data_IF_257470918471
#
_entry.id   IF_257470918471
#
_cell.length_a   1.000
_cell.length_b   1.000
_cell.length_c   1.000
_cell.angle_alpha   90.00
_cell.angle_beta   90.00
_cell.angle_gamma   90.00
#
_symmetry.space_group_name_H-M   'P 1'
#
loop_
_entity.id
_entity.type
_entity.pdbx_description
1 polymer ?
#
# COMPACT_ATOMS: atom_id res chain seq x y z
N UNK A 1 -11.12 -4.97 5.43
CA UNK A 1 -10.93 -5.55 4.22
C UNK A 1 -9.63 -4.38 4.15
N UNK A 2 -9.05 -3.77 4.75
CA UNK A 2 -7.91 -2.97 4.90
C UNK A 2 -6.79 -3.73 5.77
N UNK A 3 -7.35 -4.54 6.51
CA UNK A 3 -6.33 -5.47 7.60
C UNK A 3 -5.74 -6.31 6.90
N UNK A 4 -6.45 -7.26 6.12
CA UNK A 4 -5.83 -8.19 5.11
C UNK A 4 -4.64 -7.55 3.96
N UNK A 5 -4.94 -6.28 3.17
CA UNK A 5 -3.76 -5.92 2.60
C UNK A 5 -2.55 -5.43 3.49
N UNK A 6 -2.82 -5.26 4.84
CA UNK A 6 -1.87 -4.21 5.35
C UNK A 6 -1.22 -5.77 6.28
N UNK A 7 -2.21 -6.41 6.36
CA UNK A 7 -1.21 -8.41 6.98
C UNK A 7 -0.41 -8.82 6.13
N UNK A 8 -0.98 -8.69 4.56
CA UNK A 8 0.08 -9.26 3.43
C UNK A 8 1.17 -8.14 3.25
N UNK A 9 1.40 -7.22 3.34
CA UNK A 9 2.23 -5.81 3.68
C UNK A 9 3.22 -6.48 4.92
N UNK A 10 2.73 -6.59 5.80
CA UNK A 10 3.55 -6.67 7.25
C UNK A 10 4.11 -8.30 7.23
N UNK A 11 3.72 -9.33 6.53
CA UNK A 11 4.00 -10.30 6.45
C UNK A 11 4.80 -10.60 6.00
N UNK A 12 5.56 -10.04 4.48
CA UNK A 12 6.22 -10.14 3.79
C UNK A 12 7.72 -9.86 4.23
N UNK A 13 8.59 -11.09 4.14
CA UNK A 13 9.55 -10.92 4.56
C UNK A 13 10.98 -9.57 3.75
N UNK A 14 10.64 -9.32 2.63
CA UNK A 14 11.71 -8.39 1.56
C UNK A 14 11.22 -7.38 2.27
N UNK A 15 9.57 -7.06 2.30
CA UNK A 15 9.42 -5.46 2.59
C UNK A 15 9.74 -5.32 4.05
N UNK A 16 9.60 -6.02 4.63
CA UNK A 16 9.96 -6.18 6.20
C UNK A 16 11.34 -5.25 6.06
N UNK A 17 12.45 -6.12 5.36
CA UNK A 17 13.68 -5.67 5.44
C UNK A 17 14.24 -4.17 4.89
N UNK A 18 13.65 -4.19 3.78
CA UNK A 18 13.81 -2.72 2.71
C UNK A 18 12.88 -1.45 3.72
N UNK A 19 12.12 -1.86 4.54
CA UNK A 19 11.66 -0.58 5.83
C UNK A 19 12.64 -0.56 6.66
N UNK A 20 13.01 -1.72 6.94
CA UNK A 20 13.98 -1.69 8.12
C UNK A 20 12.87 -1.50 9.27
N UNK A 21 11.85 -2.83 9.05
CA UNK A 21 11.02 -2.62 10.75
C UNK A 21 11.36 -3.61 10.95
N UNK A 22 10.90 -3.66 12.61
CA UNK A 22 10.86 -4.52 13.33
C UNK A 22 9.93 -4.80 14.49
N UNK A 23 10.09 -6.03 15.16
CA UNK A 23 8.57 -6.70 16.05
C UNK A 23 8.13 -5.01 16.64
N UNK A 24 8.82 -4.03 17.01
CA UNK A 24 7.66 -3.36 17.85
C UNK A 24 7.44 -2.36 16.27
N UNK A 25 7.39 -1.68 15.66
CA UNK A 25 7.42 -1.27 14.58
C UNK A 25 7.98 -1.55 13.31
N UNK A 26 5.94 -1.85 12.88
CA UNK A 26 6.07 -2.08 11.33
C UNK A 26 6.95 -1.62 9.97
N UNK A 27 7.11 0.00 10.72
CA UNK A 27 7.41 1.45 9.56
C UNK A 27 6.37 1.67 8.34
N UNK A 28 4.84 0.80 8.71
CA UNK A 28 3.62 0.80 7.64
C UNK A 28 2.51 1.78 8.72
N UNK A 29 2.53 3.25 8.13
CA UNK A 29 1.43 4.25 9.03
C UNK A 29 0.17 4.39 8.02
N UNK A 30 -0.73 4.86 9.04
CA UNK A 30 -1.90 5.33 8.51
C UNK A 30 -1.48 6.92 8.39
N UNK A 31 -2.20 7.61 7.58
CA UNK A 31 -1.90 8.49 6.99
C UNK A 31 0.12 9.41 6.69
N UNK A 32 0.19 9.48 8.09
CA UNK A 32 1.78 10.36 8.04
C UNK A 32 3.01 9.46 8.61
N UNK A 33 3.93 9.55 7.63
CA UNK A 33 5.11 8.35 7.97
C UNK A 33 5.79 9.28 9.52
N UNK A 34 6.21 8.14 10.04
CA UNK A 34 7.15 8.42 11.35
C UNK A 34 8.28 8.25 11.27
N UNK A 35 8.65 7.17 10.06
CA UNK A 35 10.37 6.90 10.17
C UNK A 35 10.58 7.11 9.06
N UNK A 36 12.08 7.28 8.83
CA UNK A 36 13.04 8.30 7.57
C UNK A 36 13.05 7.25 6.16
N UNK A 37 12.41 5.80 6.56
CA UNK A 37 11.95 5.11 5.86
C UNK A 37 11.00 4.02 6.22
N UNK A 38 9.81 4.15 5.64
CA UNK A 38 8.60 3.64 5.60
C UNK A 38 7.85 3.69 4.93
N UNK A 39 6.52 3.08 4.80
CA UNK A 39 5.33 3.61 3.73
C UNK A 39 4.12 3.98 4.77
N UNK A 40 3.47 5.09 3.95
CA UNK A 40 2.15 5.85 4.72
C UNK A 40 1.10 5.27 3.76
N UNK A 41 -0.28 5.23 4.43
CA UNK A 41 -1.33 4.31 3.76
C UNK A 41 -2.80 5.65 3.67
N UNK A 42 -3.12 5.93 3.15
CA UNK A 42 -4.59 6.33 3.18
C UNK A 42 -6.08 5.12 2.52
N UNK A 43 -7.09 4.98 3.05
CA UNK A 43 -7.84 4.18 2.42
C UNK A 43 -9.21 4.89 2.43
N UNK A 44 -10.10 5.03 1.46
CA UNK A 44 -11.42 5.82 1.17
C UNK A 44 -12.26 5.17 0.46
N UNK A 45 -13.62 5.00 0.62
CA UNK A 45 -14.61 3.83 -0.06
C UNK A 45 -14.88 5.23 -1.35
N UNK A 46 -15.11 4.98 -2.53
CA UNK A 46 -15.19 5.40 -3.82
C UNK A 46 -16.31 5.42 -3.99
N UNK A 47 -17.43 4.25 -4.57
CA UNK A 47 -18.61 3.21 -4.84
C UNK A 47 -19.21 2.09 -4.01
N UNK A 48 -20.29 2.39 -4.20
CA UNK A 48 -20.74 1.02 -4.03
C UNK A 48 -22.15 1.27 -4.37
N UNK A 49 -22.18 -0.30 -5.07
CA UNK A 49 -23.50 -0.56 -6.02
C UNK A 49 -24.30 -1.37 -5.30
N UNK A 50 -23.93 -2.22 -3.88
CA UNK A 50 -24.93 -3.12 -3.26
C UNK A 50 -24.39 -4.54 -3.29
N UNK A 51 -23.54 -4.27 -4.29
CA UNK A 51 -22.80 -5.89 -4.40
C UNK A 51 -21.04 -5.73 -4.69
N UNK A 52 -20.89 -4.39 -5.03
CA UNK A 52 -19.79 -4.16 -5.47
C UNK A 52 -18.98 -2.86 -4.47
N UNK A 53 -17.85 -2.78 -3.81
CA UNK A 53 -17.59 -1.72 -3.42
C UNK A 53 -15.83 -1.32 -3.81
N UNK A 54 -15.84 -0.54 -4.86
CA UNK A 54 -14.59 0.25 -5.15
C UNK A 54 -13.86 0.89 -3.70
N UNK A 55 -13.04 0.98 -4.16
CA UNK A 55 -11.97 1.56 -2.46
C UNK A 55 -10.82 2.10 -3.09
N UNK A 56 -10.40 3.42 -2.84
CA UNK A 56 -9.23 3.74 -3.17
C UNK A 56 -8.04 3.71 -1.70
N UNK A 57 -6.83 3.01 -2.31
CA UNK A 57 -5.85 2.63 -1.62
C UNK A 57 -4.74 3.95 -1.87
N UNK A 58 -4.07 4.92 -1.31
CA UNK A 58 -3.40 5.15 -1.77
C UNK A 58 -1.81 5.00 -0.96
N UNK A 59 -1.03 4.76 -1.24
CA UNK A 59 0.44 4.19 -0.84
C UNK A 59 1.38 5.59 -1.44
N UNK A 60 1.86 5.48 -0.03
CA UNK A 60 3.40 6.07 -0.16
C UNK A 60 5.01 5.79 0.64
N UNK A 61 5.32 5.12 -0.79
CA UNK A 61 6.65 4.82 -0.18
C UNK A 61 8.55 5.78 -0.28
N UNK A 62 8.51 5.70 0.96
CA UNK A 62 9.19 7.15 1.44
C UNK A 62 10.79 7.02 1.94
N UNK A 63 12.00 7.34 1.59
CA UNK A 63 13.34 6.81 2.23
C UNK A 63 13.84 8.66 1.30
N UNK A 64 14.93 8.47 2.11
CA UNK A 64 15.73 9.38 1.51
C UNK A 64 16.55 8.88 0.89
N UNK A 65 16.69 7.60 0.26
CA UNK A 65 17.05 7.09 -0.84
C UNK A 65 16.20 6.87 -1.63
N UNK A 66 16.02 7.32 -3.14
CA UNK A 66 15.10 7.08 -3.91
C UNK A 66 15.20 5.67 -4.53
N UNK A 67 16.12 5.22 -4.77
CA UNK A 67 16.87 3.32 -5.16
C UNK A 67 15.76 2.54 -4.01
N UNK A 68 15.75 2.89 -2.59
CA UNK A 68 15.14 1.91 -1.98
C UNK A 68 13.92 2.56 -2.00
N UNK A 69 13.20 3.71 -1.87
CA UNK A 69 11.70 3.93 -2.00
C UNK A 69 11.32 3.28 -3.28
N UNK A 70 12.10 3.22 -4.30
CA UNK A 70 11.44 2.61 -5.47
C UNK A 70 11.34 1.31 -5.42
N UNK A 71 12.25 0.51 -4.97
CA UNK A 71 12.08 -0.75 -4.59
C UNK A 71 11.04 -1.39 -3.53
N UNK A 72 11.13 -0.35 -2.65
CA UNK A 72 9.93 -0.31 -1.73
C UNK A 72 8.27 -0.64 -2.89
N UNK A 73 8.24 0.72 -3.48
CA UNK A 73 7.19 0.67 -4.08
C UNK A 73 6.63 -0.84 -5.08
N UNK A 74 8.00 -1.34 -5.92
CA UNK A 74 8.23 -2.36 -6.91
C UNK A 74 7.54 -3.56 -5.82
N UNK A 75 8.18 -3.84 -4.65
CA UNK A 75 7.54 -4.86 -4.32
C UNK A 75 6.21 -4.66 -3.61
N UNK A 76 5.86 -3.59 -3.00
CA UNK A 76 4.22 -3.33 -3.03
C UNK A 76 3.40 -3.21 -4.04
N UNK A 77 3.84 -2.96 -5.45
CA UNK A 77 3.03 -3.32 -6.39
C UNK A 77 2.72 -4.90 -6.78
N UNK A 78 3.86 -5.86 -7.00
CA UNK A 78 4.32 -6.97 -6.81
C UNK A 78 3.51 -7.79 -6.05
N UNK A 79 3.46 -7.02 -4.40
CA UNK A 79 2.51 -8.50 -4.09
C UNK A 79 1.00 -8.17 -3.89
N UNK A 80 0.54 -6.73 -4.25
CA UNK A 80 -0.70 -6.03 -4.76
C UNK A 80 -1.65 -6.53 -5.82
N UNK A 81 -0.55 -6.51 -6.83
CA UNK A 81 -0.91 -6.83 -8.32
C UNK A 81 -0.75 -8.11 -8.87
N UNK A 82 0.00 -8.80 -8.63
CA UNK A 82 0.38 -9.76 -9.28
C UNK A 82 -0.85 -10.57 -8.96
N UNK A 83 -1.69 -10.36 -7.37
CA UNK A 83 -2.80 -10.97 -7.10
C UNK A 83 -4.19 -10.80 -7.42
N UNK A 84 -3.99 -10.20 -8.50
CA UNK A 84 -5.04 -9.76 -9.45
C UNK A 84 -5.41 -11.53 -10.16
N UNK A 85 -4.83 -12.19 -10.40
CA UNK A 85 -5.18 -13.23 -10.75
C UNK A 85 -5.13 -14.25 -9.31
N UNK A 86 -4.95 -13.91 -8.53
CA UNK A 86 -5.11 -15.61 -7.43
C UNK A 86 -6.07 -14.71 -6.22
N UNK A 87 -6.75 -13.62 -6.63
CA UNK A 87 -7.62 -13.21 -5.06
C UNK A 87 -6.84 -13.27 -3.94
N UNK A 88 -6.77 -12.05 -3.22
CA UNK A 88 -6.12 -12.06 -1.98
C UNK A 88 -6.74 -12.58 -1.15
N UNK A 89 -8.03 -12.40 -0.97
CA UNK A 89 -9.19 -13.26 -0.27
C UNK A 89 -10.58 -13.35 -0.99
N UNK A 90 -11.29 -14.30 -0.83
CA UNK A 90 -12.51 -14.16 -1.37
C UNK A 90 -13.28 -13.11 -1.67
N UNK A 91 -13.25 -12.06 -0.43
CA UNK A 91 -13.96 -10.70 -1.06
C UNK A 91 -13.16 -9.86 -1.50
N UNK A 92 -11.72 -9.59 -2.13
CA UNK A 92 -11.06 -8.78 -3.18
C UNK A 92 -11.13 -9.20 -4.37
N UNK A 93 -11.81 -9.01 -5.20
CA UNK A 93 -11.86 -9.14 -6.69
C UNK A 93 -11.30 -8.82 -7.29
N UNK A 94 -10.53 -7.63 -7.25
CA UNK A 94 -9.54 -7.17 -8.27
C UNK A 94 -8.57 -5.87 -7.36
N UNK A 95 -7.52 -5.82 -7.39
CA UNK A 95 -6.79 -5.05 -7.21
C UNK A 95 -5.93 -4.34 -9.08
N UNK A 96 -6.21 -2.81 -8.86
CA UNK A 96 -5.69 -2.29 -10.08
C UNK A 96 -4.44 -0.54 -9.29
N UNK A 97 -3.96 -0.85 -10.10
CA UNK A 97 -2.67 0.45 -9.91
C UNK A 97 -3.65 1.69 -10.92
N UNK A 98 -4.07 2.60 -10.23
CA UNK A 98 -4.52 3.89 -11.13
C UNK A 98 -3.71 5.19 -10.92
N UNK A 99 -2.50 5.39 -11.54
CA UNK A 99 -2.22 6.30 -11.10
C UNK A 99 -1.09 6.52 -10.12
N UNK A 100 -0.49 7.56 -9.62
CA UNK A 100 0.73 7.75 -8.95
C UNK A 100 1.39 9.05 -9.38
N UNK A 101 2.94 8.87 -8.67
CA UNK A 101 3.92 9.79 -9.29
C UNK A 101 4.80 9.55 -8.00
N UNK A 102 6.13 10.09 -8.18
CA UNK A 102 7.12 10.77 -7.35
C UNK A 102 7.44 12.05 -7.00
N UNK A 103 7.93 12.47 -5.89
CA UNK A 103 8.48 13.62 -5.39
C UNK A 103 9.32 14.08 -4.46
N UNK A 104 9.67 15.00 -4.24
CA UNK A 104 11.07 15.05 -3.83
C UNK A 104 10.67 16.38 -2.59
N UNK A 105 10.87 15.75 -1.29
CA UNK A 105 10.64 17.12 0.21
C UNK A 105 12.30 17.49 0.78
N UNK A 106 12.36 18.72 -0.07
CA UNK A 106 13.64 19.05 0.76
C UNK A 106 13.61 19.27 2.33
N UNK A 107 12.83 19.66 2.50
CA UNK A 107 12.28 20.19 4.39
C UNK A 107 13.28 18.50 4.71
N UNK A 108 12.64 17.59 4.85
CA UNK A 108 12.65 16.55 5.28
C UNK A 108 13.99 15.68 4.51
N UNK A 109 14.11 15.77 3.38
CA UNK A 109 15.23 15.28 2.35
C UNK A 109 14.98 13.68 2.01
N UNK A 110 13.72 13.63 1.82
CA UNK A 110 12.90 12.22 1.81
C UNK A 110 12.41 12.57 0.27
N UNK A 111 12.58 11.26 -0.42
CA UNK A 111 11.76 11.05 -1.85
C UNK A 111 10.94 10.37 -0.97
N UNK A 112 9.09 10.06 -1.77
CA UNK A 112 8.57 9.97 -2.20
C UNK A 112 7.65 9.26 -3.42
N UNK A 113 7.32 7.97 -3.30
CA UNK A 113 6.87 7.34 -4.62
C UNK A 113 5.47 7.31 -4.37
N UNK A 114 4.46 7.79 -5.11
CA UNK A 114 3.20 7.56 -4.69
C UNK A 114 2.00 6.78 -5.44
N UNK A 115 1.41 6.08 -4.95
CA UNK A 115 0.78 4.82 -6.02
C UNK A 115 -0.68 4.62 -5.77
N UNK A 116 -1.78 5.05 -6.38
CA UNK A 116 -2.84 4.56 -5.98
C UNK A 116 -3.90 3.43 -6.32
N UNK A 117 -3.77 2.67 -5.43
CA UNK A 117 -4.67 1.34 -5.70
C UNK A 117 -6.02 1.48 -6.17
N UNK A 118 -7.15 0.70 -7.11
CA UNK A 118 -8.08 0.63 -6.61
C UNK A 118 -9.05 -0.88 -6.31
N UNK A 119 -9.17 -0.77 -5.57
CA UNK A 119 -9.61 -1.97 -4.76
C UNK A 119 -11.00 -2.29 -5.11
N UNK A 120 -11.57 -3.53 -5.79
CA UNK A 120 -13.07 -3.68 -6.27
C UNK A 120 -12.80 -4.67 -5.06
N UNK A 121 -14.53 -4.71 -3.92
CA UNK A 121 -14.50 -5.49 -2.67
C UNK A 121 -15.45 -5.91 -2.50
N UNK A 122 -16.18 -7.17 -3.03
CA UNK A 122 -17.24 -7.93 -3.01
C UNK A 122 -18.22 -7.34 -1.44
N UNK A 123 -19.46 -6.50 -1.94
CA UNK A 123 -20.07 -6.00 -0.36
C UNK A 123 -20.94 -7.20 0.50
N UNK A 124 -20.60 -7.45 1.60
CA UNK A 124 -21.19 -8.53 2.50
C UNK A 124 -22.35 -7.66 2.98
N UNK A 125 -23.64 -8.70 2.30
CA UNK A 125 -24.87 -8.09 2.74
C UNK A 125 -25.53 -8.99 4.24
N UNK A 126 -25.39 -8.23 5.15
CA UNK A 126 -25.54 -8.93 6.63
C UNK A 126 -27.10 -9.08 7.17
#
# INVERSE_FOLDING_TARGET
MLNEILNILKADSELYSLLGANVKDSHIYMNNGKADTCISYKYSSITSDGIKVQSKLEINCISPDYAKAESIFNRVKQLLITVGNRQLNNDILNVALNGGGSLYIEETKQHIIKAYFILTIRERMI
#
